data_IF_693035355301
#
_entry.id   IF_693035355301
#
_cell.length_a   1.000
_cell.length_b   1.000
_cell.length_c   1.000
_cell.angle_alpha   90.00
_cell.angle_beta   90.00
_cell.angle_gamma   90.00
#
_symmetry.space_group_name_H-M   'P 1'
#
loop_
_entity.id
_entity.type
_entity.pdbx_description
1 polymer ?
#
# COMPACT_ATOMS: atom_id res chain seq x y z
N UNK A 1 -3.28 8.41 19.91
CA UNK A 1 -3.02 7.60 19.32
C UNK A 1 -3.55 7.61 18.03
N UNK A 2 -4.89 8.29 17.57
CA UNK A 2 -5.48 8.19 16.16
C UNK A 2 -4.78 9.25 15.41
N UNK A 3 -3.95 10.34 15.94
CA UNK A 3 -3.60 11.27 15.02
C UNK A 3 -1.66 10.70 14.72
N UNK A 4 -0.99 9.99 15.85
CA UNK A 4 -0.04 9.40 14.98
C UNK A 4 0.09 8.43 13.93
N UNK A 5 -1.60 8.03 14.51
CA UNK A 5 -1.53 6.48 13.16
C UNK A 5 -1.38 6.81 11.65
N UNK A 6 -2.35 8.33 12.25
CA UNK A 6 -2.91 8.77 10.70
C UNK A 6 -1.80 9.57 9.94
N UNK A 7 -0.39 10.17 10.67
CA UNK A 7 0.86 10.38 10.71
C UNK A 7 1.46 9.40 9.33
N UNK A 8 1.99 8.45 10.65
CA UNK A 8 2.39 7.02 9.94
C UNK A 8 1.62 6.41 8.68
N UNK A 9 0.73 6.45 8.47
CA UNK A 9 -0.16 6.12 7.30
C UNK A 9 -0.07 7.14 6.03
N UNK A 10 0.06 8.29 6.53
CA UNK A 10 0.27 9.51 5.96
C UNK A 10 1.90 9.17 5.01
N UNK A 11 2.55 9.24 6.33
CA UNK A 11 4.03 8.99 6.02
C UNK A 11 4.73 7.74 4.68
N UNK A 12 3.94 6.93 5.33
CA UNK A 12 4.19 5.38 4.68
C UNK A 12 3.79 5.41 3.42
N UNK A 13 2.46 5.79 2.73
CA UNK A 13 1.61 6.31 1.59
C UNK A 13 2.93 7.27 0.72
N UNK A 14 3.34 8.19 0.91
CA UNK A 14 4.18 9.34 0.47
C UNK A 14 5.44 8.52 0.60
N UNK A 15 5.82 7.47 1.29
CA UNK A 15 7.59 6.93 0.95
C UNK A 15 6.90 5.83 -0.06
N UNK A 16 5.94 5.14 -0.02
CA UNK A 16 5.59 4.06 -1.23
C UNK A 16 5.34 4.88 -2.46
N UNK A 17 4.76 6.18 -2.75
CA UNK A 17 4.79 6.69 -4.09
C UNK A 17 5.93 7.12 -4.40
N UNK A 18 6.94 7.78 -3.44
CA UNK A 18 8.00 7.91 -4.00
C UNK A 18 9.07 6.66 -4.37
N UNK A 19 9.27 5.50 -3.63
CA UNK A 19 9.99 4.33 -4.25
C UNK A 19 9.94 4.34 -5.53
N UNK A 20 7.86 3.84 -5.60
CA UNK A 20 7.59 3.51 -7.06
C UNK A 20 7.89 3.99 -8.10
N UNK A 21 8.13 5.69 -7.95
CA UNK A 21 8.56 6.75 -8.90
C UNK A 21 9.83 6.46 -9.57
N UNK A 22 10.85 6.41 -7.97
CA UNK A 22 12.11 6.25 -7.94
C UNK A 22 12.63 4.98 -8.70
N UNK A 23 11.84 3.98 -8.54
CA UNK A 23 11.76 2.05 -9.19
C UNK A 23 11.42 2.48 -10.93
N UNK A 24 10.26 3.12 -10.85
CA UNK A 24 9.50 3.67 -12.53
C UNK A 24 10.81 4.12 -13.15
N UNK A 25 11.27 5.29 -12.71
CA UNK A 25 12.28 6.22 -13.03
C UNK A 25 13.78 5.14 -13.27
N UNK A 26 14.30 4.02 -12.58
CA UNK A 26 15.39 3.26 -12.95
C UNK A 26 14.81 2.53 -14.01
N UNK A 27 13.83 1.83 -14.06
CA UNK A 27 13.42 0.69 -15.11
C UNK A 27 13.34 1.83 -16.38
N UNK A 28 12.90 2.68 -16.46
CA UNK A 28 12.91 3.66 -17.92
C UNK A 28 14.36 4.00 -18.09
N UNK A 29 15.51 4.41 -17.28
CA UNK A 29 16.76 4.53 -17.84
C UNK A 29 17.58 3.57 -17.75
N UNK A 30 17.64 2.73 -17.23
CA UNK A 30 18.59 0.93 -16.80
C UNK A 30 17.99 0.23 -18.04
N UNK A 31 16.86 0.34 -18.68
CA UNK A 31 15.95 -0.47 -19.56
C UNK A 31 16.48 -1.72 -20.16
N UNK A 32 16.54 -2.80 -18.30
CA UNK A 32 16.74 -4.52 -18.33
C UNK A 32 16.08 -5.06 -18.83
N UNK A 33 16.69 -5.69 -20.05
CA UNK A 33 16.50 -6.53 -20.93
C UNK A 33 15.39 -7.68 -20.59
N UNK A 34 15.08 -8.14 -19.24
CA UNK A 34 14.15 -9.17 -19.06
C UNK A 34 13.04 -8.58 -17.87
N UNK A 35 12.98 -7.33 -17.79
CA UNK A 35 11.89 -6.44 -17.28
C UNK A 35 10.34 -7.09 -17.89
N UNK A 36 9.66 -7.16 -17.33
CA UNK A 36 7.75 -7.15 -18.06
C UNK A 36 7.00 -5.59 -17.48
N UNK A 37 7.77 -4.62 -18.37
CA UNK A 37 7.15 -3.30 -18.41
C UNK A 37 5.49 -3.26 -18.17
N UNK A 38 4.82 -3.91 -18.71
CA UNK A 38 3.39 -4.20 -18.53
C UNK A 38 2.85 -4.63 -16.84
N UNK A 39 3.84 -5.64 -16.68
CA UNK A 39 2.91 -5.80 -14.98
C UNK A 39 3.86 -5.02 -14.34
N UNK A 40 4.87 -4.45 -14.39
CA UNK A 40 5.70 -3.31 -13.22
C UNK A 40 4.08 -2.15 -13.45
N UNK A 41 4.35 -1.30 -14.73
CA UNK A 41 3.09 -0.42 -14.78
C UNK A 41 1.62 -0.83 -14.24
N UNK A 42 1.33 -1.52 -14.13
CA UNK A 42 0.21 -2.04 -13.67
C UNK A 42 0.01 -2.45 -12.15
N UNK A 43 1.17 -3.02 -11.64
CA UNK A 43 1.76 -2.64 -10.06
C UNK A 43 1.39 -1.45 -9.26
N UNK A 44 2.41 -0.36 -9.94
CA UNK A 44 2.45 0.97 -9.75
C UNK A 44 1.64 1.88 -10.03
N UNK A 45 0.51 1.52 -10.73
CA UNK A 45 -0.67 2.51 -10.98
C UNK A 45 -2.08 2.33 -10.02
N UNK A 46 -1.69 0.35 -9.60
CA UNK A 46 -2.46 -0.22 -8.26
C UNK A 46 -2.02 0.76 -7.30
N UNK A 47 -0.54 0.30 -6.92
CA UNK A 47 -0.41 1.45 -5.85
C UNK A 47 -0.24 2.38 -5.93
N UNK A 48 -0.55 3.75 -6.70
CA UNK A 48 -0.59 4.92 -6.64
C UNK A 48 -2.02 5.09 -6.49
N UNK A 49 -3.16 4.33 -7.26
CA UNK A 49 -4.55 4.54 -6.79
C UNK A 49 -4.20 4.71 -5.34
N UNK A 50 -4.40 3.83 -4.85
CA UNK A 50 -4.70 2.84 -3.44
C UNK A 50 -3.86 4.20 -2.80
N UNK A 51 -2.96 4.32 -2.42
CA UNK A 51 -2.30 5.30 -1.75
C UNK A 51 -3.03 6.79 -1.82
N UNK A 52 -3.34 7.16 -3.43
CA UNK A 52 -4.19 8.36 -3.41
C UNK A 52 -5.64 8.44 -2.42
N UNK A 53 -6.52 6.62 -2.87
CA UNK A 53 -7.80 6.49 -2.42
C UNK A 53 -7.34 6.66 -0.69
N UNK A 54 -6.37 6.46 0.07
CA UNK A 54 -5.86 6.49 1.37
C UNK A 54 -6.23 7.51 1.81
N UNK A 55 -5.53 8.63 1.13
CA UNK A 55 -5.58 9.66 0.92
C UNK A 55 -6.81 10.39 1.60
N UNK A 56 -7.40 10.21 0.25
CA UNK A 56 -9.07 10.63 0.02
C UNK A 56 -9.74 10.06 1.04
N UNK A 57 -9.42 8.80 1.87
CA UNK A 57 -10.50 8.21 3.04
C UNK A 57 -9.94 8.99 3.93
N UNK A 58 -8.57 9.38 4.58
CA UNK A 58 -8.35 10.35 5.84
C UNK A 58 -9.27 11.39 6.02
N UNK A 59 -9.38 12.00 4.55
CA UNK A 59 -10.07 13.26 4.68
C UNK A 59 -11.58 13.25 4.71
N UNK A 60 -12.20 12.26 4.18
CA UNK A 60 -13.19 12.42 3.85
C UNK A 60 -14.28 11.14 4.58
N UNK A 61 -14.78 11.26 5.36
CA UNK A 61 -16.08 10.33 6.47
C UNK A 61 -16.55 8.98 5.74
N UNK A 62 -17.18 9.42 4.93
CA UNK A 62 -17.39 8.17 3.99
C UNK A 62 -17.53 6.87 4.25
N UNK A 63 -18.42 5.76 4.83
CA UNK A 63 -18.15 4.57 5.39
C UNK A 63 -17.95 3.83 4.17
N UNK A 64 -18.31 4.07 3.01
CA UNK A 64 -18.25 2.91 1.30
C UNK A 64 -16.63 3.00 1.14
N UNK A 65 -16.34 4.54 0.98
CA UNK A 65 -15.39 4.72 0.72
C UNK A 65 -14.35 4.11 1.75
N UNK A 66 -14.14 3.69 2.97
CA UNK A 66 -13.30 3.02 4.20
C UNK A 66 -13.12 1.62 4.11
N UNK A 67 -14.69 0.79 3.35
CA UNK A 67 -14.44 -0.27 2.93
C UNK A 67 -13.88 -0.51 1.97
N UNK A 68 -13.67 -0.03 0.91
CA UNK A 68 -13.06 0.18 -0.59
C UNK A 68 -11.78 0.11 -0.12
N UNK A 69 -11.38 0.95 0.40
CA UNK A 69 -9.97 1.38 0.96
C UNK A 69 -9.49 0.37 1.43
N UNK A 70 -10.03 -0.23 2.81
CA UNK A 70 -9.68 -1.10 3.46
C UNK A 70 -9.75 -2.53 2.61
N UNK A 71 -10.37 -2.71 1.84
CA UNK A 71 -10.50 -3.74 0.82
C UNK A 71 -9.11 -3.89 -0.18
N UNK A 72 -8.95 -2.69 -0.75
CA UNK A 72 -7.59 -2.61 -1.42
C UNK A 72 -6.09 -2.02 -0.15
N UNK A 73 -6.62 -2.33 0.42
CA UNK A 73 -4.99 -2.34 1.39
C UNK A 73 -4.68 -3.55 1.91
N UNK A 74 -5.81 -4.68 1.90
CA UNK A 74 -6.12 -6.11 2.07
C UNK A 74 -4.87 -6.42 0.96
N UNK A 75 -5.20 -5.68 -0.65
CA UNK A 75 -5.15 -6.47 -1.76
C UNK A 75 -3.60 -6.35 -1.90
N UNK A 76 -3.48 -5.16 -1.33
CA UNK A 76 -1.91 -4.81 -1.22
C UNK A 76 -1.09 -5.31 -0.40
N UNK A 77 -1.48 -5.59 0.59
CA UNK A 77 -0.80 -5.90 1.82
C UNK A 77 -0.14 -7.69 1.27
N UNK A 78 -1.66 -8.67 0.91
CA UNK A 78 -1.10 -9.61 0.43
C UNK A 78 -0.08 -9.64 -0.84
N UNK A 79 -0.30 -9.19 -2.09
CA UNK A 79 0.80 -8.73 -2.77
C UNK A 79 2.34 -8.84 -2.36
N UNK A 80 2.46 -7.60 -1.17
CA UNK A 80 3.09 -7.34 -0.66
C UNK A 80 4.26 -8.17 0.23
N UNK A 81 3.28 -9.40 0.87
CA UNK A 81 3.83 -10.51 1.27
C UNK A 81 4.05 -11.42 0.56
N UNK A 82 3.48 -11.88 -0.65
CA UNK A 82 3.69 -12.53 -1.63
C UNK A 82 5.23 -12.41 -2.71
N UNK A 83 5.05 -10.86 -2.88
CA UNK A 83 6.84 -10.43 -3.18
C UNK A 83 7.75 -10.55 -2.24
N UNK A 84 7.41 -10.38 -1.15
CA UNK A 84 8.17 -10.75 -0.01
C UNK A 84 8.71 -11.90 0.41
N UNK A 85 7.98 -13.22 -0.02
CA UNK A 85 8.44 -14.28 0.02
C UNK A 85 9.07 -14.90 -1.18
N UNK A 86 8.79 -14.16 -2.38
CA UNK A 86 9.15 -14.81 -3.83
C UNK A 86 10.43 -14.29 -3.43
N UNK A 87 11.00 -13.27 -3.31
CA UNK A 87 12.14 -12.23 -3.36
C UNK A 87 13.06 -13.71 -2.77
N UNK A 88 12.69 -13.87 -1.34
CA UNK A 88 13.52 -14.48 -0.62
C UNK A 88 13.64 -16.28 -0.99
N UNK A 89 12.99 -16.41 -1.66
CA UNK A 89 13.03 -17.63 -2.11
C UNK A 89 13.41 -17.62 -3.33
N UNK A 90 13.83 -17.29 -4.05
CA UNK A 90 14.19 -16.82 -5.19
C UNK A 90 15.56 -17.61 -5.46
N UNK A 91 16.45 -17.68 -6.67
CA UNK A 91 17.68 -17.52 -6.58
C UNK A 91 18.46 -16.17 -7.27
N UNK A 92 18.04 -15.37 -7.41
CA UNK A 92 18.19 -14.02 -7.43
C UNK A 92 17.77 -13.26 -6.47
N UNK A 93 18.37 -12.33 -5.51
CA UNK A 93 17.91 -11.62 -4.61
C UNK A 93 17.62 -10.23 -4.91
N UNK A 94 16.50 -9.92 -5.11
CA UNK A 94 16.16 -8.09 -5.01
C UNK A 94 15.78 -7.85 -4.46
N UNK A 95 16.89 -6.93 -3.79
CA UNK A 95 16.36 -6.07 -2.05
C UNK A 95 15.76 -5.23 -2.42
N UNK A 96 15.33 -4.41 -4.03
CA UNK A 96 14.00 -3.78 -3.93
C UNK A 96 13.25 -4.33 -3.93
N UNK A 97 12.93 -5.38 -4.55
CA UNK A 97 11.60 -5.62 -4.60
C UNK A 97 10.80 -6.33 -3.12
N UNK A 98 12.30 -6.52 -2.21
CA UNK A 98 12.45 -7.10 -0.66
C UNK A 98 11.69 -5.75 -0.08
N UNK A 99 12.06 -4.72 -0.25
CA UNK A 99 11.96 -3.45 0.11
C UNK A 99 10.69 -2.84 -0.08
N UNK A 100 10.49 -2.72 -1.69
CA UNK A 100 8.78 -2.45 -1.47
C UNK A 100 7.79 -3.23 -1.38
N UNK A 101 7.96 -4.98 -1.23
CA UNK A 101 7.11 -5.52 -1.02
C UNK A 101 6.98 -5.58 0.62
N UNK A 102 7.78 -4.99 1.84
CA UNK A 102 7.89 -4.65 2.98
C UNK A 102 6.93 -3.34 3.27
N UNK A 103 7.51 -2.52 2.50
CA UNK A 103 6.36 -1.39 2.30
C UNK A 103 5.09 -1.71 2.27
N UNK A 104 4.56 -2.27 1.25
CA UNK A 104 3.25 -2.79 1.00
C UNK A 104 2.70 -3.49 1.89
N UNK A 105 3.37 -4.15 2.39
CA UNK A 105 2.65 -5.17 4.12
C UNK A 105 2.10 -4.16 4.95
N UNK A 106 3.44 -3.31 5.10
CA UNK A 106 3.01 -2.19 6.35
C UNK A 106 1.94 -1.10 6.14
N UNK A 107 1.71 -0.73 4.72
CA UNK A 107 1.03 0.21 4.26
C UNK A 107 -0.34 -0.65 4.23
N UNK A 108 -0.58 -1.78 4.21
CA UNK A 108 -1.92 -2.38 3.77
C UNK A 108 -2.02 -2.90 5.54
N UNK A 109 -1.03 -3.33 6.40
CA UNK A 109 -1.56 -3.34 7.39
C UNK A 109 -2.10 -2.25 8.80
N UNK A 110 -1.47 -0.99 7.79
CA UNK A 110 -2.19 0.23 8.97
C UNK A 110 -3.24 0.73 7.96
N UNK A 111 -3.39 0.41 6.70
CA UNK A 111 -5.12 0.48 6.22
C UNK A 111 -5.90 -0.02 7.24
N UNK A 112 -5.75 -1.07 7.44
CA UNK A 112 -6.44 -1.94 7.79
C UNK A 112 -6.94 -1.72 8.85
N UNK A 113 -6.27 -1.34 10.09
CA UNK A 113 -5.85 -0.85 11.68
C UNK A 113 -6.70 0.22 11.49
N UNK A 114 -6.47 1.23 10.72
CA UNK A 114 -7.22 2.30 10.52
C UNK A 114 -8.74 2.63 10.53
N UNK A 115 -9.13 1.83 9.05
CA UNK A 115 -10.35 1.57 8.70
C UNK A 115 -11.17 0.86 9.31
N UNK A 116 -10.61 -0.40 9.78
CA UNK A 116 -11.48 -1.13 9.93
C UNK A 116 -11.94 -1.03 11.68
N UNK A 117 -10.85 -0.75 12.91
CA UNK A 117 -11.01 0.10 14.00
C UNK A 117 -11.94 0.93 14.32
N UNK A 118 -12.05 2.33 13.24
CA UNK A 118 -12.82 3.12 13.36
C UNK A 118 -14.19 2.67 13.22
N UNK A 119 -14.49 1.38 12.44
CA UNK A 119 -15.52 1.15 12.11
C UNK A 119 -16.48 0.54 13.42
N UNK A 120 -15.75 -0.23 14.26
CA UNK A 120 -16.14 -0.70 15.38
C UNK A 120 -16.72 -0.10 16.50
N UNK A 121 -15.72 1.20 16.07
CA UNK A 121 -16.01 2.31 17.86
C UNK A 121 -17.71 3.06 17.19
N UNK A 122 -18.08 3.43 15.81
CA UNK A 122 -18.95 4.25 15.21
C UNK A 122 -20.23 3.29 15.77
N UNK A 123 -19.83 2.06 15.75
CA UNK A 123 -21.53 0.88 15.92
C UNK A 123 -21.37 0.63 17.05
N UNK A 124 -20.51 0.67 17.85
CA UNK A 124 -21.15 0.76 19.08
C UNK A 124 -21.79 1.69 20.09
N UNK A 125 -21.08 2.92 19.71
CA UNK A 125 -21.69 4.56 19.91
C UNK A 125 -23.11 4.56 18.85
N UNK A 126 -23.75 4.25 18.73
CA UNK A 126 -25.23 4.21 17.76
C UNK A 126 -26.15 3.10 18.47
N UNK A 127 -25.67 2.42 19.25
CA UNK A 127 -26.46 1.63 20.28
C UNK A 127 -26.43 1.66 21.40
N UNK A 128 -26.46 2.99 22.38
CA UNK A 128 -26.64 3.81 23.50
C UNK A 128 -27.25 5.14 23.15
#
# INVERSE_FOLDING_TARGET
MAAMLKTALAAICVFTLLATAFLTASLLVLQPPRANYPIWFTLATIITIQSVATFVAMANPHAWLRILVAAGGAALGTIGVWTVRETLTSSHFEGHALVLGAMLVVQGGLTLVMFLRLQDFRRAGLQS
#
